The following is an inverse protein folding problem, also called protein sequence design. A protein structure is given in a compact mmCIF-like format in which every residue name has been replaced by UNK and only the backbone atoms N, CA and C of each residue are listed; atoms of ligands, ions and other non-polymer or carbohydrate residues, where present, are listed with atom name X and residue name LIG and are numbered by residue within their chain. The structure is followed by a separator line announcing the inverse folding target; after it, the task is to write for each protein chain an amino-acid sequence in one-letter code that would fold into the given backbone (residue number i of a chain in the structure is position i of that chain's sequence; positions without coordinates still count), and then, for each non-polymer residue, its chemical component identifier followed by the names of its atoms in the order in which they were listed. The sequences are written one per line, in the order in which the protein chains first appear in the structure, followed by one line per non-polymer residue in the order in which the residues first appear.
data_IF_888897386930
#
_entry.id   IF_888897386930
#
_cell.length_a   1.000
_cell.length_b   1.000
_cell.length_c   1.000
_cell.angle_alpha   90.00
_cell.angle_beta   90.00
_cell.angle_gamma   90.00
#
_symmetry.space_group_name_H-M   'P 1'
#
loop_
_entity.id
_entity.type
_entity.pdbx_description
1 polymer ?
#
# COMPACT_ATOMS: atom_id res chain seq x y z
N UNK A 1 1.04 -6.12 12.79
CA UNK A 1 0.83 -6.80 12.11
C UNK A 1 -0.44 -6.38 11.63
N UNK A 2 -0.96 -6.55 10.11
CA UNK A 2 -2.97 -6.81 9.90
C UNK A 2 -2.57 -7.14 8.77
N UNK A 3 -3.80 -8.35 8.72
CA UNK A 3 -3.96 -9.19 7.47
C UNK A 3 -5.43 -9.25 6.94
N UNK A 4 -5.64 -8.91 5.81
CA UNK A 4 -7.57 -8.84 5.12
C UNK A 4 -7.41 -9.37 4.28
N UNK A 5 -8.04 -10.69 4.32
CA UNK A 5 -8.32 -11.78 3.34
C UNK A 5 -9.30 -11.12 2.32
N UNK A 6 -9.79 -10.45 2.58
CA UNK A 6 -11.32 -9.80 1.90
C UNK A 6 -12.22 -11.07 1.36
N UNK A 7 -12.69 -12.14 2.18
CA UNK A 7 -13.68 -12.79 1.95
C UNK A 7 -14.53 -12.76 2.30
N UNK A 8 -15.12 -11.57 3.34
CA UNK A 8 -15.92 -11.66 3.78
C UNK A 8 -17.25 -11.57 2.61
N UNK A 9 -17.11 -10.50 1.88
CA UNK A 9 -18.14 -10.38 0.63
C UNK A 9 -19.46 -10.02 0.71
N UNK A 10 -19.36 -8.85 1.87
CA UNK A 10 -20.31 -8.17 2.26
C UNK A 10 -20.38 -7.37 3.43
N UNK A 11 -20.76 -6.07 3.40
CA UNK A 11 -20.82 -5.60 4.63
C UNK A 11 -19.67 -4.27 4.19
N UNK A 12 -19.96 -3.55 5.65
CA UNK A 12 -18.89 -2.44 5.53
C UNK A 12 -17.38 -2.17 6.38
N UNK A 13 -16.94 -3.72 6.61
CA UNK A 13 -15.49 -3.59 7.46
C UNK A 13 -15.08 -5.22 6.80
N UNK A 14 -13.54 -4.44 6.61
CA UNK A 14 -12.75 -5.58 6.34
C UNK A 14 -11.78 -6.35 7.65
N UNK A 15 -12.25 -7.57 8.16
CA UNK A 15 -11.83 -7.94 9.10
C UNK A 15 -10.12 -8.16 9.01
N UNK A 16 -10.28 -7.69 10.33
CA UNK A 16 -8.67 -8.18 10.39
C UNK A 16 -8.05 -9.55 10.79
N UNK A 17 -7.30 -10.25 10.32
CA UNK A 17 -7.39 -12.22 10.64
C UNK A 17 -5.82 -11.96 11.07
N UNK A 18 -5.10 -10.97 12.12
CA UNK A 18 -3.71 -11.32 12.12
C UNK A 18 -4.24 -11.43 13.75
N UNK A 19 -5.19 -11.26 14.90
CA UNK A 19 -4.86 -11.20 15.81
C UNK A 19 -4.39 -10.07 16.36
N UNK A 20 -5.15 -8.85 15.57
CA UNK A 20 -4.33 -7.78 16.31
C UNK A 20 -5.48 -6.71 16.55
N UNK A 21 -6.70 -6.96 15.66
CA UNK A 21 -7.77 -6.08 15.73
C UNK A 21 -7.64 -4.86 14.69
N UNK A 22 -6.75 -4.74 13.79
CA UNK A 22 -6.79 -3.74 13.44
C UNK A 22 -7.90 -3.66 12.46
N UNK A 23 -9.66 -4.30 12.79
CA UNK A 23 -10.42 -3.94 11.50
C UNK A 23 -10.33 -2.85 10.71
N UNK A 24 -10.76 -2.54 9.59
CA UNK A 24 -10.80 -1.92 8.61
C UNK A 24 -12.45 -1.42 8.36
N UNK A 25 -12.86 0.05 8.18
CA UNK A 25 -14.19 0.38 7.71
C UNK A 25 -13.70 0.47 6.20
N UNK A 26 -14.77 0.16 5.07
CA UNK A 26 -14.62 0.10 4.01
C UNK A 26 -15.48 1.68 3.38
N UNK A 27 -14.80 2.74 2.57
CA UNK A 27 -15.82 3.23 2.41
C UNK A 27 -15.93 3.20 0.60
N UNK A 28 -17.26 3.47 0.36
CA UNK A 28 -17.26 3.44 -1.01
C UNK A 28 -16.95 2.26 -1.60
N UNK A 29 -15.97 1.43 -1.43
CA UNK A 29 -15.65 0.50 -1.87
C UNK A 29 -16.90 -0.96 -1.97
N UNK A 30 -16.88 -1.59 -3.38
CA UNK A 30 -17.85 -2.79 -3.59
C UNK A 30 -17.38 -4.32 -3.26
N UNK A 31 -17.72 -5.09 -3.05
CA UNK A 31 -17.81 -6.59 -3.07
C UNK A 31 -17.62 -7.13 -4.64
N UNK A 32 -16.25 -7.26 -4.92
CA UNK A 32 -15.98 -8.17 -6.22
C UNK A 32 -15.63 -9.57 -6.00
N UNK A 33 -15.81 -10.91 -7.10
CA UNK A 33 -15.13 -11.75 -6.85
C UNK A 33 -13.80 -11.62 -7.51
N UNK A 34 -12.76 -12.41 -6.03
CA UNK A 34 -11.32 -11.92 -5.98
C UNK A 34 -10.45 -13.32 -6.46
N UNK A 35 -8.93 -13.25 -6.11
CA UNK A 35 -7.79 -14.42 -6.32
C UNK A 35 -8.68 -15.46 -5.79
N UNK A 36 -9.50 -15.66 -4.77
CA UNK A 36 -9.47 -16.93 -3.61
C UNK A 36 -11.29 -17.21 -4.22
N UNK A 37 -11.64 -15.31 -3.48
CA UNK A 37 -12.92 -15.79 -2.99
C UNK A 37 -13.76 -14.56 -3.78
N UNK A 38 -13.66 -13.66 -2.28
CA UNK A 38 -13.81 -11.95 -2.96
C UNK A 38 -12.62 -10.94 -2.71
N UNK A 39 -12.96 -9.99 -3.31
CA UNK A 39 -11.84 -8.45 -3.37
C UNK A 39 -12.72 -7.37 -3.06
N UNK A 40 -12.46 -6.36 -3.03
CA UNK A 40 -12.91 -5.13 -2.87
C UNK A 40 -12.65 -4.01 -4.17
N UNK A 41 -13.29 -3.75 -5.49
CA UNK A 41 -13.19 -2.83 -6.15
C UNK A 41 -13.42 -1.82 -6.00
N UNK A 42 -12.20 -0.43 -6.27
CA UNK A 42 -12.29 0.75 -5.80
C UNK A 42 -12.57 1.58 -7.22
N UNK A 43 -13.55 2.38 -7.15
CA UNK A 43 -13.67 3.29 -8.57
C UNK A 43 -12.45 4.57 -8.80
N UNK A 44 -11.45 4.56 -7.93
CA UNK A 44 -10.44 5.94 -8.21
C UNK A 44 -10.72 7.07 -7.15
N UNK A 45 -12.00 7.31 -6.58
CA UNK A 45 -12.97 8.75 -6.49
C UNK A 45 -12.34 8.57 -4.95
N UNK A 46 -12.93 8.24 -4.00
CA UNK A 46 -13.00 8.55 -2.65
C UNK A 46 -13.10 6.99 -2.22
N UNK A 47 -12.82 5.94 -3.14
CA UNK A 47 -13.30 4.68 -2.52
C UNK A 47 -12.07 4.47 -1.48
N UNK A 48 -11.85 3.88 -0.20
CA UNK A 48 -10.61 3.02 0.68
C UNK A 48 -11.47 2.15 1.59
N UNK A 49 -10.51 1.52 2.08
CA UNK A 49 -10.51 0.43 3.29
C UNK A 49 -9.96 1.75 4.65
N UNK A 50 -10.14 2.05 5.32
CA UNK A 50 -9.27 3.33 6.36
C UNK A 50 -9.13 2.33 7.55
N UNK A 51 -7.74 2.18 8.34
CA UNK A 51 -7.84 1.35 9.61
C UNK A 51 -7.12 2.76 10.34
N UNK A 52 -7.80 2.07 11.53
CA UNK A 52 -7.18 3.14 12.49
C UNK A 52 -5.73 3.37 13.15
N UNK A 53 -5.04 4.36 13.54
CA UNK A 53 -3.92 4.28 13.87
C UNK A 53 -3.75 3.47 15.34
N UNK A 54 -2.66 2.37 14.91
CA UNK A 54 -2.48 1.19 15.87
C UNK A 54 -0.81 1.09 16.10
N UNK A 55 -0.45 0.83 17.29
CA UNK A 55 1.15 0.93 17.48
C UNK A 55 1.61 -0.54 16.47
N UNK A 56 0.73 -1.58 16.29
CA UNK A 56 1.10 -3.01 15.63
C UNK A 56 1.20 -2.41 13.96
N UNK A 57 1.10 -0.78 13.41
CA UNK A 57 1.27 -0.81 12.38
C UNK A 57 2.42 0.50 12.57
N UNK A 58 3.05 0.68 13.45
CA UNK A 58 4.40 1.16 13.32
C UNK A 58 5.76 0.42 13.66
N UNK A 59 6.14 -0.58 12.48
CA UNK A 59 7.25 -1.20 12.25
C UNK A 59 8.35 -0.04 12.66
N UNK A 60 9.51 -1.32 13.63
CA UNK A 60 10.48 0.14 14.35
C UNK A 60 11.60 -0.48 12.83
N UNK A 61 11.88 -1.76 12.48
CA UNK A 61 13.13 -1.74 11.50
C UNK A 61 12.83 -2.63 10.66
N UNK A 62 11.67 -3.59 10.84
CA UNK A 62 11.02 -4.68 9.59
C UNK A 62 9.95 -4.09 9.14
N UNK A 63 9.70 -4.86 8.05
CA UNK A 63 8.41 -4.41 7.23
C UNK A 63 8.14 -5.15 6.25
N UNK A 64 7.25 -5.92 6.11
CA UNK A 64 6.44 -6.45 4.64
C UNK A 64 5.11 -5.81 4.66
N UNK A 65 4.85 -5.57 3.18
CA UNK A 65 4.11 -4.72 2.73
C UNK A 65 3.63 -5.78 1.55
N UNK A 66 2.21 -6.36 1.54
CA UNK A 66 1.78 -7.67 0.29
C UNK A 66 0.12 -7.71 -0.27
N UNK A 67 -0.08 -7.53 -1.21
CA UNK A 67 -1.49 -7.55 -1.93
C UNK A 67 -1.26 -8.23 -2.59
N UNK A 68 -2.36 -9.08 -3.23
CA UNK A 68 -3.11 -9.44 -4.43
C UNK A 68 -3.60 -7.91 -5.16
N UNK A 69 -3.44 -7.29 -5.78
CA UNK A 69 -4.06 -6.60 -6.69
C UNK A 69 -3.51 -6.37 -8.05
N UNK A 70 -5.18 -6.06 -8.85
CA UNK A 70 -5.69 -6.06 -9.85
C UNK A 70 -6.04 -4.59 -10.58
N UNK A 71 -5.97 -4.42 -11.82
CA UNK A 71 -6.30 -3.03 -12.62
C UNK A 71 -7.34 -2.92 -13.23
N UNK A 72 -8.28 -2.48 -13.05
CA UNK A 72 -9.61 -2.74 -13.81
C UNK A 72 -9.07 -1.99 -15.44
N UNK A 73 -8.87 -1.15 -15.19
CA UNK A 73 -8.16 -0.41 -16.21
C UNK A 73 -6.56 0.27 -16.71
N UNK A 74 -6.22 0.41 -17.69
CA UNK A 74 -4.36 1.00 -17.72
C UNK A 74 -4.22 2.01 -17.06
N UNK A 75 -3.13 1.97 -16.27
CA UNK A 75 -3.20 3.55 -15.38
C UNK A 75 -2.83 4.82 -16.23
N UNK A 76 -2.48 3.87 -17.92
CA UNK A 76 -2.62 5.78 -18.88
C UNK A 76 -1.80 6.82 -18.03
N UNK A 77 -2.32 7.80 -18.64
CA UNK A 77 -1.65 9.38 -18.82
C UNK A 77 -0.62 9.55 -17.04
N UNK A 78 0.18 10.82 -17.32
CA UNK A 78 0.18 11.41 -16.67
C UNK A 78 0.35 12.08 -15.34
N UNK A 79 -1.30 11.50 -15.03
CA UNK A 79 -2.03 11.92 -13.55
C UNK A 79 -2.36 10.74 -12.97
N UNK A 80 -2.09 9.44 -13.58
CA UNK A 80 -2.82 8.33 -12.35
C UNK A 80 -2.24 7.62 -11.58
N UNK A 81 -2.44 7.67 -10.11
CA UNK A 81 -2.05 6.56 -9.46
C UNK A 81 -2.93 5.68 -8.66
N UNK A 82 -2.60 4.22 -8.68
CA UNK A 82 -3.44 3.42 -7.86
C UNK A 82 -2.15 3.32 -6.42
N UNK A 83 -3.09 3.29 -5.38
CA UNK A 83 -2.68 3.18 -3.95
C UNK A 83 -2.44 1.64 -4.41
N UNK A 84 -1.94 1.08 -3.30
CA UNK A 84 -2.00 -0.11 -2.41
C UNK A 84 -1.87 0.22 -1.08
N UNK A 85 -1.07 0.41 -0.19
CA UNK A 85 -1.03 0.89 1.22
C UNK A 85 -0.83 2.06 0.98
N UNK A 86 -0.76 3.38 2.17
CA UNK A 86 -0.48 4.31 3.03
C UNK A 86 -0.56 4.47 3.86
N UNK A 87 0.35 4.94 4.84
CA UNK A 87 0.60 5.41 6.06
C UNK A 87 1.75 6.11 6.09
N UNK A 88 1.68 7.26 5.17
CA UNK A 88 2.50 8.35 4.63
C UNK A 88 2.18 9.40 4.91
N UNK A 89 3.31 10.37 5.62
CA UNK A 89 3.24 11.73 5.15
C UNK A 89 4.54 12.47 4.59
N UNK A 90 4.02 13.41 3.42
CA UNK A 90 5.16 13.87 2.75
C UNK A 90 5.23 15.76 3.69
N UNK A 91 6.50 15.58 3.16
CA UNK A 91 7.34 16.83 4.22
C UNK A 91 8.30 16.50 4.21
N UNK A 92 9.70 17.86 4.42
CA UNK A 92 10.50 17.11 4.80
C UNK A 92 11.27 16.63 6.40
N UNK A 93 9.83 16.80 6.98
CA UNK A 93 9.61 15.82 8.16
C UNK A 93 8.54 14.80 8.15
N UNK A 94 8.30 14.41 6.25
CA UNK A 94 7.39 13.48 6.26
C UNK A 94 8.02 11.61 7.30
N UNK A 95 7.06 10.68 7.40
CA UNK A 95 7.19 9.65 8.00
C UNK A 95 6.56 8.95 7.28
N UNK A 96 6.50 7.38 7.68
CA UNK A 96 5.53 6.35 7.02
C UNK A 96 5.77 5.68 5.82
N UNK A 97 5.40 5.15 5.32
CA UNK A 97 5.59 4.00 4.37
C UNK A 97 4.17 3.74 3.70
N UNK A 98 4.82 3.40 2.30
CA UNK A 98 3.53 3.37 0.89
C UNK A 98 4.12 2.37 -0.18
N UNK A 99 3.21 2.02 -0.57
CA UNK A 99 2.85 0.85 -2.07
C UNK A 99 2.00 1.44 -3.27
N UNK A 100 2.96 1.58 -4.43
CA UNK A 100 1.73 1.44 -5.12
C UNK A 100 1.92 1.73 -6.98
N UNK A 101 1.49 1.92 -7.85
CA UNK A 101 1.35 2.06 -8.90
C UNK A 101 0.89 3.53 -9.46
N UNK A 102 2.28 3.72 -10.45
CA UNK A 102 2.31 5.22 -11.04
C UNK A 102 1.95 5.18 -12.35
N UNK A 103 1.14 5.54 -13.17
CA UNK A 103 1.15 5.85 -14.59
C UNK A 103 2.16 6.56 -15.35
N UNK A 104 2.10 7.72 -14.49
CA UNK A 104 2.99 8.79 -15.15
C UNK A 104 4.37 8.62 -15.71
N UNK A 105 4.81 7.88 -15.08
CA UNK A 105 6.67 6.90 -15.17
C UNK A 105 6.41 5.37 -15.46
N UNK A 106 5.20 5.05 -15.46
CA UNK A 106 4.81 3.64 -15.39
C UNK A 106 6.03 2.66 -14.12
N UNK A 107 5.19 3.24 -12.85
CA UNK A 107 6.70 2.05 -12.03
C UNK A 107 5.55 1.86 -10.91
N UNK A 108 5.97 0.36 -10.58
CA UNK A 108 5.35 0.16 -8.99
C UNK A 108 6.83 0.82 -8.22
N UNK A 109 6.13 1.39 -6.85
CA UNK A 109 6.85 2.09 -6.39
C UNK A 109 6.51 1.51 -4.73
N UNK A 110 7.44 0.95 -3.69
CA UNK A 110 7.31 1.09 -2.45
C UNK A 110 8.68 2.20 -2.27
N UNK A 111 8.08 2.86 -0.98
CA UNK A 111 9.22 3.26 -0.93
C UNK A 111 8.44 3.68 1.11
N UNK A 112 9.54 4.40 2.30
CA UNK A 112 9.63 4.42 3.38
C UNK A 112 10.43 5.37 3.77
N UNK A 113 10.19 6.11 5.16
CA UNK A 113 11.09 6.90 5.60
C UNK A 113 12.16 6.26 6.78
N UNK A 114 13.19 6.27 6.99
CA UNK A 114 13.72 6.27 8.37
C UNK A 114 13.80 7.55 8.92
N UNK A 115 14.29 6.95 10.85
CA UNK A 115 14.16 7.72 11.61
C UNK A 115 15.12 9.18 11.50
N UNK A 116 15.15 9.06 10.36
CA UNK A 116 16.08 10.56 10.23
C UNK A 116 15.06 10.94 8.87
N UNK A 117 14.03 11.04 8.59
CA UNK A 117 13.36 11.51 7.79
C UNK A 117 13.77 11.25 6.80
N UNK A 118 14.71 10.54 6.33
CA UNK A 118 15.45 10.01 4.86
C UNK A 118 14.29 8.98 4.23
N UNK A 119 14.23 9.61 3.03
CA UNK A 119 13.18 8.90 1.88
C UNK A 119 14.15 8.00 1.07
N UNK A 120 13.61 6.64 1.47
CA UNK A 120 13.93 5.55 0.60
C UNK A 120 12.97 4.56 0.06
N UNK A 121 13.44 4.25 -1.17
CA UNK A 121 12.44 3.54 -2.20
C UNK A 121 13.06 2.99 -3.03
N UNK A 122 12.67 1.56 -3.63
CA UNK A 122 13.03 0.80 -4.41
C UNK A 122 11.45 0.88 -6.16
N UNK A 123 11.71 0.56 -6.85
CA UNK A 123 10.60 0.72 -8.00
C UNK A 123 11.56 -0.40 -9.04
N UNK A 124 10.05 -0.95 -9.66
CA UNK A 124 10.04 -1.29 -11.16
C UNK A 124 9.43 -0.33 -12.02
N UNK A 125 10.12 -0.75 -13.24
CA UNK A 125 9.22 0.00 -14.54
C UNK A 125 8.42 -1.16 -15.51
N UNK A 126 7.24 -0.40 -15.62
CA UNK A 126 6.72 -1.48 -16.65
C UNK A 126 5.19 -2.83 -16.12
N UNK A 127 5.81 -2.24 -14.99
CA UNK A 127 4.98 -3.86 -14.09
C UNK A 127 4.49 -3.26 -12.75
N UNK A 128 3.12 -3.84 -12.42
CA UNK A 128 2.50 -4.66 -12.98
C UNK A 128 1.21 -3.77 -13.66
N UNK A 129 1.44 -3.52 -14.89
CA UNK A 129 0.51 -2.32 -15.89
C UNK A 129 -0.82 -3.62 -16.84
N UNK A 130 -0.69 -4.65 -16.63
CA UNK A 130 -1.78 -5.81 -17.34
C UNK A 130 -2.95 -6.07 -16.53
N UNK A 131 -3.96 -6.04 -17.07
CA UNK A 131 -5.23 -6.37 -16.24
C UNK A 131 -5.41 -7.73 -15.96
N UNK A 132 -4.16 -8.19 -15.21
CA UNK A 132 -4.41 -9.41 -14.70
C UNK A 132 -4.44 -9.25 -12.89
N UNK A 133 -4.13 -10.39 -11.87
CA UNK A 133 -4.21 -10.29 -10.90
C UNK A 133 -2.58 -10.47 -10.79
N UNK A 134 -1.87 -9.45 -9.74
CA UNK A 134 -0.48 -9.62 -9.49
C UNK A 134 -0.45 -9.39 -8.27
N UNK A 135 0.54 -9.99 -7.43
CA UNK A 135 1.06 -10.13 -6.28
C UNK A 135 1.92 -9.45 -6.14
N UNK A 136 1.65 -8.09 -5.75
CA UNK A 136 3.14 -7.10 -5.26
C UNK A 136 3.53 -7.38 -3.72
N UNK A 137 4.19 -7.39 -3.93
CA UNK A 137 5.09 -7.57 -1.99
C UNK A 137 6.37 -6.60 -1.69
N UNK A 138 6.51 -5.67 -0.56
CA UNK A 138 7.90 -4.80 -0.41
C UNK A 138 8.14 -5.17 0.84
N UNK A 139 9.40 -5.89 0.68
CA UNK A 139 10.18 -6.25 2.35
C UNK A 139 11.12 -5.19 2.46
N UNK A 140 11.33 -5.07 3.66
CA UNK A 140 12.39 -4.48 4.79
C UNK A 140 13.36 -4.87 6.09
N UNK A 141 14.00 -5.72 5.67
CA UNK A 141 14.67 -6.35 6.66
C UNK A 141 15.60 -5.63 7.95
N UNK A 142 16.01 -4.40 7.76
CA UNK A 142 16.48 -3.54 8.61
C UNK A 142 18.11 -3.38 8.04
N UNK A 143 18.35 -3.97 6.81
CA UNK A 143 19.52 -3.56 5.93
C UNK A 143 19.11 -3.53 4.54
N UNK A 144 18.25 -4.25 3.72
CA UNK A 144 17.60 -4.29 2.44
C UNK A 144 16.81 -4.61 2.29
N UNK A 145 16.03 -3.27 1.51
CA UNK A 145 14.64 -3.61 1.02
C UNK A 145 14.52 -4.25 -0.67
N UNK A 146 13.44 -4.62 -0.36
CA UNK A 146 13.00 -5.58 -1.63
C UNK A 146 11.91 -5.50 -1.99
N UNK A 147 11.72 -4.89 -3.79
CA UNK A 147 10.15 -5.18 -4.27
C UNK A 147 10.20 -6.02 -5.35
N UNK A 148 8.96 -7.18 -4.92
CA UNK A 148 8.79 -8.45 -5.89
C UNK A 148 7.33 -8.29 -6.38
N UNK A 149 7.18 -8.57 -7.39
CA UNK A 149 6.01 -8.81 -8.08
C UNK A 149 5.78 -10.17 -8.91
N UNK A 150 5.21 -10.92 -8.28
CA UNK A 150 4.76 -12.37 -8.77
C UNK A 150 5.51 -13.22 -8.21
N UNK A 151 6.40 -12.82 -7.06
CA UNK A 151 7.24 -13.69 -6.35
C UNK A 151 8.67 -13.39 -6.96
N UNK A 152 8.94 -12.66 -8.31
CA UNK A 152 10.05 -12.46 -8.15
C UNK A 152 10.33 -11.07 -8.09
N UNK A 153 11.95 -10.92 -7.41
CA UNK A 153 12.67 -9.71 -7.27
C UNK A 153 12.78 -9.01 -8.22
N UNK A 154 12.26 -7.83 -8.59
CA UNK A 154 12.57 -6.77 -9.72
C UNK A 154 12.85 -5.20 -9.05
N UNK A 155 13.05 -4.83 -8.12
CA UNK A 155 14.31 -4.05 -7.75
C UNK A 155 14.49 -4.27 -5.99
N UNK A 156 15.92 -4.07 -5.60
CA UNK A 156 16.60 -3.58 -4.24
C UNK A 156 17.66 -2.60 -4.15
N UNK A 157 17.61 -2.07 -2.83
CA UNK A 157 18.33 -1.56 -2.46
C UNK A 157 18.96 -1.74 -1.12
N UNK A 158 20.26 -1.22 -0.82
CA UNK A 158 20.80 -1.72 0.77
C UNK A 158 20.67 -0.25 1.33
N UNK A 159 20.42 -0.10 2.61
CA UNK A 159 20.06 0.82 3.60
C UNK A 159 19.80 0.28 4.92
N UNK A 160 20.35 0.85 5.93
CA UNK A 160 19.75 0.52 7.52
C UNK A 160 19.96 1.45 8.51
N UNK A 161 18.68 1.32 9.36
CA UNK A 161 17.75 2.55 10.15
C UNK A 161 16.95 1.58 9.99
N UNK A 162 16.47 2.38 11.60
CA UNK A 162 14.67 2.31 11.84
C UNK A 162 13.91 3.12 10.93
N UNK A 163 12.72 2.70 11.28
CA UNK A 163 11.75 3.37 10.18
C UNK A 163 10.93 4.55 11.00
N UNK A 164 10.59 5.43 10.73
CA UNK A 164 9.66 6.40 11.15
C UNK A 164 8.06 6.34 10.80
N UNK A 165 7.98 6.41 12.03
CA UNK A 165 6.57 6.52 11.92
C UNK A 165 5.39 7.71 12.20
N UNK A 166 3.63 7.75 11.90
CA UNK A 166 2.86 9.15 12.10
C UNK A 166 1.67 8.14 12.88
N UNK A 167 0.86 9.11 12.94
CA UNK A 167 -0.49 8.92 13.86
C UNK A 167 -1.22 8.73 13.02
N UNK A 168 -1.42 8.80 11.65
CA UNK A 168 -2.11 9.19 10.76
C UNK A 168 -2.76 7.49 10.96
N UNK A 169 -4.36 7.42 10.20
CA UNK A 169 -4.46 5.95 9.43
C UNK A 169 -3.68 4.97 8.55
N UNK A 170 -3.79 3.82 8.46
CA UNK A 170 -3.26 3.21 7.59
C UNK A 170 -4.79 3.50 6.63
N UNK A 171 -4.39 3.09 5.06
CA UNK A 171 -5.46 3.89 4.07
C UNK A 171 -4.80 2.41 3.05
N UNK A 172 -5.96 1.85 2.44
CA UNK A 172 -6.28 0.37 1.55
C UNK A 172 -7.72 0.63 0.61
N UNK A 173 -6.90 0.93 -0.55
CA UNK A 173 -5.44 1.74 -1.69
C UNK A 173 -5.93 3.02 -1.19
N UNK A 174 -4.52 3.80 -1.12
CA UNK A 174 -4.96 5.43 -1.25
C UNK A 174 -3.62 5.91 -1.52
N UNK A 175 -3.62 7.11 -2.56
CA UNK A 175 -2.74 7.76 -2.99
C UNK A 175 -1.79 8.60 -1.80
N UNK A 176 -0.65 8.55 -1.42
CA UNK A 176 0.20 9.13 0.00
C UNK A 176 0.32 10.82 -0.62
N UNK A 177 0.05 11.48 -1.63
CA UNK A 177 0.63 12.92 -1.80
C UNK A 177 -0.55 13.66 -2.12
N UNK A 178 -1.98 13.29 -1.72
CA UNK A 178 -2.79 14.71 -1.61
C UNK A 178 -4.14 14.21 -0.49
N UNK A 179 -3.08 14.95 0.76
CA UNK A 179 -4.07 15.33 1.81
C UNK A 179 -4.71 16.72 1.61
N UNK A 180 -5.31 17.28 0.95
CA UNK A 180 -6.35 18.31 0.91
C UNK A 180 -7.36 18.51 2.32
N UNK A 181 -7.20 19.27 3.17
CA UNK A 181 -8.18 18.56 4.25
C UNK A 181 -9.50 19.91 3.97
N UNK A 182 -9.32 20.41 2.90
CA UNK A 182 -10.36 21.33 2.27
C UNK A 182 -10.80 21.44 1.08
N UNK A 183 -11.34 20.34 0.95
CA UNK A 183 -12.63 19.75 -0.25
C UNK A 183 -13.58 19.12 0.31
#
# INVERSE_FOLDING_TARGET
VAAYYLDEGFGSVANDSSGNENHGIIHGASWVDGVSKSALSFDGVDDYVEVSDHTTLKPSNKLTLSAWVKLNEPLGSQDNWAGVFSKYVSGAEGSGYYLEMRGYDNRTVCAMRDASHTYHQVYAVGEPFDLGWHHIACTYNGSRQILYIDGVEKASAEWSGNLSHNTLPLRLPKRPHRWNPDL
#
